data_IF_044974749271
#
_entry.id   IF_044974749271
#
_cell.length_a   1.000
_cell.length_b   1.000
_cell.length_c   1.000
_cell.angle_alpha   90.00
_cell.angle_beta   90.00
_cell.angle_gamma   90.00
#
_symmetry.space_group_name_H-M   'P 1'
#
loop_
_entity.id
_entity.type
_entity.pdbx_description
1 polymer ?
#
# COMPACT_ATOMS: atom_id res chain seq x y z
N UNK A 1 -1.10 75.51 51.73
CA UNK A 1 -0.37 73.93 52.17
C UNK A 1 -1.63 73.23 51.56
N UNK A 2 -2.97 73.62 51.39
CA UNK A 2 -3.63 72.53 50.62
C UNK A 2 -3.45 72.46 49.06
N UNK A 3 -2.90 73.11 48.52
CA UNK A 3 -2.50 72.62 47.06
C UNK A 3 -1.58 72.03 46.68
N UNK A 4 -0.55 71.37 47.75
CA UNK A 4 0.51 71.19 48.27
C UNK A 4 0.33 69.26 48.07
N UNK A 5 -0.82 68.83 48.81
CA UNK A 5 -1.07 67.99 49.39
C UNK A 5 -2.02 67.54 48.26
N UNK A 6 -2.87 68.25 47.37
CA UNK A 6 -3.50 67.91 46.20
C UNK A 6 -2.54 67.42 45.18
N UNK A 7 -1.93 68.11 44.85
CA UNK A 7 -0.98 67.27 43.84
C UNK A 7 -0.14 66.01 44.44
N UNK A 8 0.38 66.12 45.64
CA UNK A 8 1.08 65.47 46.28
C UNK A 8 0.35 64.10 46.17
N UNK A 9 -1.03 63.97 46.19
CA UNK A 9 -2.57 63.11 46.46
C UNK A 9 -2.63 62.66 44.90
N UNK A 10 -2.70 63.47 44.14
CA UNK A 10 -2.83 63.36 42.26
C UNK A 10 -1.62 62.52 41.75
N UNK A 11 -0.36 62.66 42.31
CA UNK A 11 0.95 61.92 41.94
C UNK A 11 1.12 60.40 42.35
N UNK A 12 0.76 60.32 43.83
CA UNK A 12 0.49 59.06 44.42
C UNK A 12 -0.84 58.05 43.21
N UNK A 13 -1.70 58.65 42.56
CA UNK A 13 -2.90 58.21 42.45
C UNK A 13 -1.97 57.95 40.75
N UNK A 14 -1.40 58.59 40.14
CA UNK A 14 -0.79 58.17 38.79
C UNK A 14 0.16 57.40 39.00
N UNK A 15 0.91 57.32 40.02
CA UNK A 15 1.86 56.06 40.35
C UNK A 15 1.45 54.95 40.39
N UNK A 16 -0.07 54.60 41.60
CA UNK A 16 -0.45 54.16 41.81
C UNK A 16 -1.09 53.33 40.55
N UNK A 17 -2.24 54.11 39.57
CA UNK A 17 -2.89 54.09 38.38
C UNK A 17 -1.64 53.01 37.55
N UNK A 18 -0.52 53.64 36.82
CA UNK A 18 0.31 53.03 36.09
C UNK A 18 1.16 51.48 36.63
N UNK A 19 1.26 51.56 38.20
CA UNK A 19 1.25 49.83 38.68
C UNK A 19 0.07 49.18 38.18
N UNK A 20 -0.70 49.37 38.93
CA UNK A 20 -1.93 48.54 38.53
C UNK A 20 -1.96 47.87 36.81
N UNK A 21 -1.99 48.92 35.86
CA UNK A 21 -1.84 49.35 34.50
C UNK A 21 -0.63 47.84 34.02
N UNK A 22 0.23 47.86 34.87
CA UNK A 22 1.62 47.53 34.35
C UNK A 22 0.97 45.97 34.83
N UNK A 23 0.76 45.52 35.80
CA UNK A 23 0.40 44.06 36.34
C UNK A 23 -0.48 43.48 35.68
N UNK A 24 -1.61 44.08 35.13
CA UNK A 24 -2.88 43.94 34.52
C UNK A 24 -2.02 43.51 33.02
N UNK A 25 -1.27 44.76 32.21
CA UNK A 25 -0.41 43.99 30.98
C UNK A 25 0.04 42.72 31.41
N UNK A 26 1.10 42.40 31.93
CA UNK A 26 2.08 41.64 32.54
C UNK A 26 1.11 40.25 32.57
N UNK A 27 -0.26 40.46 33.28
CA UNK A 27 -0.73 39.25 33.68
C UNK A 27 -1.65 38.71 32.40
N UNK A 28 -2.13 39.43 31.60
CA UNK A 28 -2.46 39.38 30.14
C UNK A 28 -1.14 38.82 29.01
N UNK A 29 -0.08 38.77 29.26
CA UNK A 29 0.88 38.71 28.37
C UNK A 29 0.95 37.27 28.70
N UNK A 30 1.43 37.27 30.08
CA UNK A 30 1.55 35.68 30.74
C UNK A 30 0.30 34.86 30.15
N UNK A 31 -0.79 35.13 30.49
CA UNK A 31 -1.96 34.20 30.08
C UNK A 31 -1.86 33.82 28.33
N UNK A 32 -1.22 34.97 27.54
CA UNK A 32 -1.50 34.67 26.05
C UNK A 32 -0.19 33.73 25.77
N UNK A 33 0.54 34.19 26.39
CA UNK A 33 2.21 33.19 26.16
C UNK A 33 1.74 31.61 26.74
N UNK A 34 1.12 31.59 27.63
CA UNK A 34 0.51 30.30 28.26
C UNK A 34 -0.61 29.33 27.07
N UNK A 35 -1.47 30.28 26.98
CA UNK A 35 -2.59 29.44 25.72
C UNK A 35 -1.71 29.71 24.62
N UNK A 36 -0.67 30.19 23.93
CA UNK A 36 0.39 30.01 22.77
C UNK A 36 1.14 28.80 22.78
N UNK A 37 1.38 28.43 24.05
CA UNK A 37 2.49 27.04 24.24
C UNK A 37 1.54 26.07 24.50
N UNK A 38 0.33 26.07 24.98
CA UNK A 38 -0.69 24.91 24.90
C UNK A 38 -1.31 24.78 23.34
N UNK A 39 -1.34 25.53 22.72
CA UNK A 39 -1.73 24.88 21.27
C UNK A 39 -0.55 24.40 20.71
N UNK A 40 0.54 25.38 20.69
CA UNK A 40 1.69 24.50 20.02
C UNK A 40 1.93 23.28 20.78
N UNK A 41 1.84 22.87 21.81
CA UNK A 41 1.41 21.25 22.36
C UNK A 41 0.37 20.33 21.70
N UNK A 42 -0.84 20.77 21.80
CA UNK A 42 -2.09 20.38 20.98
C UNK A 42 -1.70 20.00 19.57
N UNK A 43 -1.05 21.00 18.83
CA UNK A 43 -0.33 20.67 17.43
C UNK A 43 0.65 19.79 17.06
N UNK A 44 1.40 19.85 17.67
CA UNK A 44 2.30 18.64 18.24
C UNK A 44 2.11 17.54 18.45
N UNK A 45 1.30 17.61 19.26
CA UNK A 45 0.61 16.29 19.70
C UNK A 45 -0.03 15.50 18.11
N UNK A 46 -0.80 16.30 17.91
CA UNK A 46 -2.09 16.22 16.74
C UNK A 46 -0.78 15.85 15.54
N UNK A 47 0.24 16.47 15.24
CA UNK A 47 1.87 15.96 14.41
C UNK A 47 1.63 14.50 14.22
N UNK A 48 1.90 14.26 15.33
CA UNK A 48 2.39 13.44 16.14
C UNK A 48 1.40 12.07 15.88
N UNK A 49 0.14 11.78 15.88
CA UNK A 49 -0.80 11.55 16.21
C UNK A 49 -0.97 11.28 14.49
N UNK A 50 -0.77 11.87 13.30
CA UNK A 50 -1.32 11.80 12.27
C UNK A 50 0.10 11.22 11.57
N UNK A 51 1.10 11.33 11.89
CA UNK A 51 2.64 9.91 11.49
C UNK A 51 2.47 9.13 12.05
N UNK A 52 2.06 8.88 12.94
CA UNK A 52 1.62 7.52 13.81
C UNK A 52 0.16 6.45 12.76
N UNK A 53 -0.66 7.11 12.58
CA UNK A 53 -1.81 6.65 12.01
C UNK A 53 -1.53 6.20 10.59
N UNK A 54 -0.15 7.32 9.77
CA UNK A 54 0.18 7.32 8.29
C UNK A 54 1.18 5.75 8.64
N UNK A 55 2.05 5.76 9.25
CA UNK A 55 2.86 5.13 9.59
C UNK A 55 2.29 3.70 9.89
N UNK A 56 1.05 3.35 10.73
CA UNK A 56 0.56 2.30 10.92
C UNK A 56 -0.73 1.45 9.46
N UNK A 57 -1.16 2.78 8.57
CA UNK A 57 -1.83 2.10 7.49
C UNK A 57 -0.27 2.16 6.37
N UNK A 58 0.70 2.15 6.51
CA UNK A 58 1.91 2.01 5.60
C UNK A 58 2.56 0.08 5.74
N UNK A 59 2.59 -0.07 7.27
CA UNK A 59 2.39 -1.00 7.69
C UNK A 59 1.28 -2.15 7.06
N UNK A 60 0.19 -1.49 7.67
CA UNK A 60 -0.89 -2.44 7.23
C UNK A 60 -1.12 -2.45 5.30
N UNK A 61 -0.69 -1.52 4.89
CA UNK A 61 -0.44 -1.95 3.12
C UNK A 61 0.75 -2.75 2.83
N UNK A 62 1.53 -2.66 3.79
CA UNK A 62 3.19 -3.75 3.55
C UNK A 62 2.95 -5.08 3.85
N UNK A 63 2.02 -5.52 5.36
CA UNK A 63 1.85 -6.59 5.69
C UNK A 63 0.57 -7.70 4.48
N UNK A 64 -0.41 -6.88 4.09
CA UNK A 64 -1.55 -7.17 2.77
C UNK A 64 -0.49 -7.66 1.49
N UNK A 65 0.48 -6.78 1.50
CA UNK A 65 1.17 -7.56 0.51
C UNK A 65 1.91 -8.88 0.56
N UNK A 66 2.35 -9.52 1.54
CA UNK A 66 2.71 -10.44 2.03
C UNK A 66 1.19 -11.33 2.49
N UNK A 67 0.83 -12.14 1.35
CA UNK A 67 -0.46 -12.97 1.52
C UNK A 67 -0.18 -14.36 2.43
N UNK A 68 -0.12 -14.10 3.68
CA UNK A 68 0.06 -15.68 4.42
C UNK A 68 -0.48 -16.95 4.32
N UNK A 69 -1.94 -16.72 3.73
CA UNK A 69 -2.13 -18.08 2.94
C UNK A 69 -1.99 -18.44 1.62
N UNK A 70 -0.88 -17.43 0.74
CA UNK A 70 -0.03 -18.08 -0.02
C UNK A 70 1.00 -18.56 0.32
N UNK A 71 2.02 -18.25 1.67
CA UNK A 71 2.82 -18.48 2.11
C UNK A 71 2.69 -19.68 2.70
N UNK A 72 1.73 -19.71 3.34
CA UNK A 72 1.35 -21.58 4.24
C UNK A 72 1.19 -22.87 3.49
N UNK A 73 0.13 -22.16 1.99
CA UNK A 73 0.04 -22.97 1.07
C UNK A 73 1.42 -23.66 0.35
N UNK A 74 2.41 -21.96 0.01
CA UNK A 74 3.70 -22.61 -0.88
C UNK A 74 4.59 -23.66 0.34
N UNK A 75 4.41 -23.32 1.57
CA UNK A 75 5.52 -24.10 2.53
C UNK A 75 4.75 -25.95 2.95
N UNK A 76 3.99 -25.52 2.23
CA UNK A 76 3.07 -27.09 2.36
C UNK A 76 3.51 -27.70 1.59
N UNK A 77 3.59 -27.47 0.21
CA UNK A 77 3.72 -27.55 -1.17
C UNK A 77 5.35 -27.93 -1.27
N UNK A 78 6.27 -27.19 -0.66
CA UNK A 78 7.32 -27.62 -0.77
C UNK A 78 7.91 -28.84 0.64
N UNK A 79 7.28 -28.75 1.25
CA UNK A 79 7.43 -29.63 2.26
C UNK A 79 7.18 -31.04 1.58
N UNK A 80 6.09 -31.14 0.87
CA UNK A 80 5.62 -32.62 0.19
C UNK A 80 6.64 -33.17 -1.02
N UNK A 81 6.82 -31.59 -1.51
CA UNK A 81 8.39 -31.85 -2.45
C UNK A 81 9.40 -32.82 -2.11
N UNK A 82 10.26 -32.10 -0.69
CA UNK A 82 11.34 -32.25 -0.12
C UNK A 82 11.37 -33.88 -0.09
N UNK A 83 10.20 -34.55 -0.14
CA UNK A 83 9.87 -35.95 0.56
C UNK A 83 9.80 -36.55 -0.85
N UNK A 84 9.27 -36.52 -2.02
CA UNK A 84 8.99 -37.07 -2.90
C UNK A 84 9.84 -36.81 -4.04
N UNK A 85 10.62 -35.31 -4.67
CA UNK A 85 11.54 -35.41 -5.95
C UNK A 85 12.35 -33.89 -5.02
N UNK A 86 13.33 -34.04 -4.33
CA UNK A 86 14.80 -33.11 -3.70
C UNK A 86 15.01 -32.03 -5.06
N UNK A 87 14.90 -32.60 -5.95
CA UNK A 87 15.36 -31.35 -7.50
C UNK A 87 14.06 -30.49 -7.70
N UNK A 88 12.88 -30.69 -7.45
CA UNK A 88 11.63 -30.54 -7.70
C UNK A 88 11.79 -29.35 -6.87
N UNK A 89 11.60 -29.74 -5.45
CA UNK A 89 11.52 -29.01 -4.08
C UNK A 89 12.57 -27.94 -4.02
N UNK A 90 13.96 -28.34 -4.91
CA UNK A 90 15.12 -27.45 -5.08
C UNK A 90 14.55 -26.10 -5.72
N UNK A 91 13.83 -26.41 -7.35
CA UNK A 91 13.52 -25.58 -8.16
C UNK A 91 12.23 -24.64 -7.71
N UNK A 92 11.53 -25.48 -6.63
CA UNK A 92 10.45 -24.84 -6.08
C UNK A 92 10.45 -23.68 -5.27
N UNK A 93 12.12 -23.93 -4.46
CA UNK A 93 12.48 -22.90 -3.38
C UNK A 93 13.25 -21.96 -4.22
N UNK A 94 13.98 -22.25 -5.56
CA UNK A 94 14.35 -20.76 -5.99
C UNK A 94 13.34 -19.97 -6.46
N UNK A 95 12.28 -20.41 -7.39
CA UNK A 95 11.23 -19.53 -7.96
C UNK A 95 10.31 -19.12 -6.59
N UNK A 96 10.05 -19.48 -5.36
CA UNK A 96 9.39 -19.10 -4.82
C UNK A 96 10.43 -18.24 -3.86
N UNK A 97 11.57 -17.90 -4.03
CA UNK A 97 12.98 -16.93 -3.60
C UNK A 97 12.83 -15.61 -4.79
N UNK A 98 12.47 -15.92 -5.59
CA UNK A 98 12.69 -14.62 -6.98
C UNK A 98 11.45 -14.44 -6.71
N UNK A 99 9.94 -15.29 -6.26
CA UNK A 99 8.75 -14.51 -6.44
C UNK A 99 9.27 -13.22 -4.72
N UNK A 100 9.11 -13.75 -3.60
CA UNK A 100 9.68 -12.66 -2.42
C UNK A 100 10.85 -11.70 -2.60
N UNK A 101 12.15 -12.23 -3.20
CA UNK A 101 12.80 -11.12 -3.52
C UNK A 101 12.09 -9.42 -4.19
N UNK A 102 11.50 -10.17 -5.48
CA UNK A 102 10.62 -9.19 -6.07
C UNK A 102 10.08 -8.18 -5.40
N UNK A 103 9.03 -9.12 -5.03
CA UNK A 103 7.87 -8.48 -4.00
C UNK A 103 8.68 -7.21 -3.23
N UNK A 104 9.58 -7.95 -2.04
CA UNK A 104 10.18 -6.95 -1.44
C UNK A 104 10.83 -6.17 -1.69
N UNK A 105 11.77 -6.22 -3.04
CA UNK A 105 12.59 -5.18 -3.47
C UNK A 105 11.90 -3.90 -4.31
N UNK A 106 10.56 -3.86 -5.04
CA UNK A 106 9.68 -3.33 -5.44
C UNK A 106 8.85 -2.86 -4.86
N UNK A 107 8.60 -3.03 -3.34
CA UNK A 107 7.73 -2.73 -1.99
C UNK A 107 7.31 -0.67 -2.67
N UNK A 108 8.54 -0.35 -2.83
CA UNK A 108 8.79 1.46 -2.53
C UNK A 108 8.61 1.57 -3.88
N UNK A 109 8.81 0.88 -4.74
CA UNK A 109 8.85 2.19 -6.27
C UNK A 109 7.67 1.77 -6.93
N UNK A 110 7.68 3.15 -7.64
CA UNK A 110 5.96 3.69 -8.38
C UNK A 110 5.87 2.28 -9.58
N UNK A 111 6.79 2.32 -10.53
CA UNK A 111 7.16 1.64 -11.61
C UNK A 111 8.42 0.72 -11.72
N UNK A 112 7.85 -0.63 -12.28
CA UNK A 112 9.02 -1.48 -12.94
C UNK A 112 8.87 -1.43 -14.64
N UNK A 113 10.23 -2.28 -14.76
CA UNK A 113 10.24 -2.26 -16.13
C UNK A 113 8.71 -3.15 -17.14
N UNK A 114 8.39 -3.60 -18.08
CA UNK A 114 6.99 -4.27 -18.27
C UNK A 114 8.21 -5.88 -18.62
N UNK A 115 10.01 -6.05 -18.82
CA UNK A 115 10.49 -7.36 -18.61
C UNK A 115 10.78 -7.75 -17.59
N UNK A 116 10.72 -6.97 -16.18
CA UNK A 116 11.01 -7.45 -14.90
C UNK A 116 9.88 -7.81 -14.47
N UNK A 117 8.65 -7.33 -14.65
CA UNK A 117 7.60 -7.78 -14.29
C UNK A 117 7.16 -9.37 -15.05
N UNK A 118 7.06 -8.88 -16.28
CA UNK A 118 7.23 -10.59 -17.45
C UNK A 118 7.80 -11.46 -16.56
N UNK A 119 8.77 -11.29 -15.99
CA UNK A 119 9.94 -11.91 -15.53
C UNK A 119 10.07 -12.56 -14.08
N UNK A 120 8.97 -11.79 -13.41
CA UNK A 120 8.40 -12.15 -11.90
C UNK A 120 6.93 -13.03 -11.91
N UNK A 121 6.41 -12.50 -13.14
CA UNK A 121 5.44 -13.34 -13.52
C UNK A 121 5.66 -14.70 -13.86
N UNK A 122 6.47 -15.10 -14.56
CA UNK A 122 6.61 -16.65 -15.24
C UNK A 122 7.35 -17.49 -13.51
N UNK A 123 8.39 -16.78 -12.30
CA UNK A 123 8.46 -17.40 -11.39
C UNK A 123 7.02 -17.52 -10.95
N UNK A 124 6.43 -16.47 -10.47
CA UNK A 124 5.14 -16.55 -9.81
C UNK A 124 4.03 -17.84 -10.41
N UNK A 125 3.91 -17.76 -11.74
CA UNK A 125 2.98 -19.08 -12.66
C UNK A 125 3.95 -20.20 -12.59
N UNK A 126 5.06 -20.51 -12.19
CA UNK A 126 5.47 -21.73 -12.11
C UNK A 126 5.00 -22.38 -10.56
N UNK A 127 4.97 -21.59 -9.21
CA UNK A 127 4.42 -21.50 -8.35
C UNK A 127 3.02 -21.85 -8.40
N UNK A 128 2.22 -21.04 -9.51
CA UNK A 128 0.60 -21.25 -9.50
C UNK A 128 0.79 -23.30 -10.39
N UNK A 129 1.04 -23.51 -11.23
CA UNK A 129 1.04 -24.67 -11.64
C UNK A 129 1.34 -25.79 -10.90
N UNK A 130 2.53 -25.97 -10.20
CA UNK A 130 2.87 -26.68 -8.91
C UNK A 130 1.44 -26.48 -7.65
N UNK A 131 0.90 -25.59 -7.82
CA UNK A 131 -0.08 -25.64 -7.05
C UNK A 131 -1.58 -26.43 -7.21
N UNK A 132 -1.83 -26.01 -8.94
CA UNK A 132 -3.29 -25.82 -9.31
C UNK A 132 -2.97 -27.47 -10.22
N UNK A 133 -1.56 -27.70 -10.82
CA UNK A 133 -1.56 -28.59 -11.98
C UNK A 133 -2.22 -28.58 -13.17
N UNK A 134 -2.75 -29.58 -13.41
CA UNK A 134 -3.80 -29.10 -14.86
C UNK A 134 -5.16 -28.64 -14.91
N UNK A 135 -5.35 -28.11 -13.92
CA UNK A 135 -6.49 -27.19 -13.52
C UNK A 135 -6.68 -25.79 -14.08
N UNK A 136 -5.18 -25.42 -14.16
CA UNK A 136 -5.18 -23.34 -14.75
C UNK A 136 -4.26 -23.49 -15.61
N UNK A 137 -4.09 -23.02 -16.96
CA UNK A 137 -3.19 -23.18 -18.30
C UNK A 137 -3.41 -21.91 -17.88
N UNK A 138 -1.67 -21.08 -18.62
CA UNK A 138 -1.25 -19.63 -18.13
C UNK A 138 -0.58 -19.31 -19.31
N UNK A 139 -1.04 -18.60 -20.23
CA UNK A 139 0.06 -18.77 -21.77
C UNK A 139 0.29 -16.83 -21.43
N UNK A 140 1.96 -16.68 -21.43
CA UNK A 140 2.15 -15.80 -21.53
C UNK A 140 3.14 -14.99 -23.11
N UNK A 141 2.77 -14.16 -23.80
CA UNK A 141 3.15 -13.96 -25.05
C UNK A 141 4.57 -13.24 -24.53
N UNK A 142 5.92 -14.30 -25.05
CA UNK A 142 6.93 -13.71 -25.11
C UNK A 142 7.85 -12.48 -26.02
N UNK A 143 6.81 -12.21 -26.33
CA UNK A 143 7.00 -10.72 -27.09
C UNK A 143 6.82 -9.52 -26.23
N UNK A 144 5.81 -9.84 -24.83
CA UNK A 144 5.43 -8.50 -23.88
C UNK A 144 7.22 -8.00 -23.23
N UNK A 145 8.08 -9.03 -23.40
CA UNK A 145 9.11 -8.73 -22.69
C UNK A 145 10.29 -7.73 -23.50
N UNK A 146 9.98 -7.42 -24.97
CA UNK A 146 10.47 -6.64 -25.94
C UNK A 146 10.03 -5.32 -25.76
N UNK A 147 8.77 -4.68 -24.94
CA UNK A 147 8.07 -3.66 -24.96
C UNK A 147 9.11 -2.90 -23.83
N UNK A 148 9.74 -1.37 -24.67
CA UNK A 148 9.42 -0.51 -23.88
C UNK A 148 8.65 0.22 -23.30
N UNK A 149 8.39 0.09 -21.88
CA UNK A 149 7.31 0.43 -20.96
C UNK A 149 7.11 0.17 -19.79
N UNK A 150 6.63 1.10 -18.62
CA UNK A 150 6.88 0.88 -17.33
C UNK A 150 5.07 0.60 -17.15
N UNK A 151 4.98 -0.51 -16.18
CA UNK A 151 4.25 -0.78 -15.30
C UNK A 151 3.81 -0.62 -13.49
N UNK A 152 2.79 -0.26 -12.84
CA UNK A 152 3.01 -0.64 -11.71
C UNK A 152 3.44 -2.08 -11.21
N UNK A 153 4.32 -2.65 -9.90
CA UNK A 153 4.59 -3.40 -9.82
C UNK A 153 4.07 -3.96 -9.21
N UNK A 154 3.61 -5.71 -9.46
CA UNK A 154 2.71 -6.70 -9.05
C UNK A 154 1.44 -6.87 -9.54
N UNK A 155 1.62 -6.02 -10.52
CA UNK A 155 0.17 -5.21 -11.48
C UNK A 155 -0.30 -6.92 -12.29
N UNK A 156 0.65 -7.39 -12.85
CA UNK A 156 0.19 -8.54 -13.68
C UNK A 156 -0.28 -9.80 -12.77
N UNK A 157 0.31 -10.18 -11.92
CA UNK A 157 0.16 -11.01 -10.64
C UNK A 157 -1.15 -10.56 -10.40
N UNK A 158 -1.36 -9.87 -9.58
CA UNK A 158 -3.38 -9.33 -9.24
C UNK A 158 -3.86 -9.93 -10.00
N UNK A 159 -4.09 -9.89 -11.60
CA UNK A 159 -4.87 -9.55 -12.82
C UNK A 159 -5.17 -11.25 -12.54
N UNK A 160 -4.04 -11.94 -12.86
CA UNK A 160 -3.74 -13.20 -12.70
C UNK A 160 -4.41 -14.17 -11.53
N UNK A 161 -4.24 -13.63 -10.30
CA UNK A 161 -4.46 -14.14 -8.72
C UNK A 161 -6.16 -13.84 -9.32
N UNK A 162 -6.89 -12.82 -9.29
CA UNK A 162 -8.07 -12.61 -9.71
C UNK A 162 -9.00 -13.28 -10.25
N UNK A 163 -8.21 -13.70 -11.75
CA UNK A 163 -8.97 -14.56 -12.61
C UNK A 163 -9.15 -15.90 -11.63
N UNK A 164 -7.64 -16.37 -11.05
CA UNK A 164 -8.00 -17.57 -10.52
C UNK A 164 -9.16 -17.64 -9.24
N UNK A 165 -8.91 -16.51 -8.59
CA UNK A 165 -10.09 -16.76 -7.18
C UNK A 165 -11.46 -16.57 -7.60
N UNK A 166 -11.51 -16.11 -8.64
CA UNK A 166 -13.26 -15.56 -9.12
C UNK A 166 -13.64 -16.44 -9.75
N UNK A 167 -12.98 -17.64 -10.61
CA UNK A 167 -13.20 -18.64 -11.85
C UNK A 167 -13.80 -19.71 -11.16
N UNK A 168 -14.15 -20.99 -11.63
CA UNK A 168 -14.30 -22.27 -11.34
C UNK A 168 -13.23 -22.84 -11.99
N UNK A 169 -11.95 -23.89 -11.50
CA UNK A 169 -11.36 -24.19 -12.27
C UNK A 169 -11.06 -26.00 -11.78
N UNK A 170 -10.91 -26.78 -12.69
CA UNK A 170 -10.64 -28.21 -12.49
C UNK A 170 -9.84 -28.98 -13.80
N UNK A 171 -9.28 -30.08 -13.40
CA UNK A 171 -8.84 -30.35 -14.20
C UNK A 171 -9.43 -30.94 -15.56
N UNK A 172 -10.33 -31.10 -15.86
CA UNK A 172 -11.52 -31.87 -16.53
C UNK A 172 -11.73 -30.75 -17.58
N UNK A 173 -12.23 -29.25 -16.44
CA UNK A 173 -12.20 -27.87 -17.21
C UNK A 173 -11.23 -26.82 -16.89
N UNK A 174 -10.25 -26.67 -17.19
CA UNK A 174 -8.71 -26.01 -17.31
C UNK A 174 -9.90 -24.61 -17.25
N UNK A 175 -9.18 -23.46 -16.71
CA UNK A 175 -9.54 -22.29 -16.50
C UNK A 175 -7.65 -21.84 -17.07
N UNK A 176 -8.56 -21.21 -18.48
CA UNK A 176 -7.63 -20.45 -19.57
C UNK A 176 -6.88 -19.13 -18.96
N UNK A 177 -5.88 -18.66 -18.89
CA UNK A 177 -5.37 -17.08 -18.98
C UNK A 177 -4.52 -17.18 -19.81
N UNK A 178 -4.49 -15.80 -20.69
CA UNK A 178 -3.66 -15.01 -21.34
C UNK A 178 -3.19 -13.67 -21.37
N UNK A 179 -2.65 -13.85 -20.91
CA UNK A 179 -1.59 -12.51 -20.90
C UNK A 179 -0.95 -12.35 -22.73
N UNK A 180 -1.18 -10.95 -22.90
CA UNK A 180 -0.29 -10.59 -24.55
C UNK A 180 -0.41 -9.80 -24.75
N UNK A 181 -0.08 -8.41 -25.68
CA UNK A 181 -0.51 -7.40 -26.14
C UNK A 181 -1.49 -7.01 -27.17
N UNK A 182 -2.27 -6.10 -27.23
CA UNK A 182 -3.38 -5.83 -27.96
C UNK A 182 -3.05 -4.20 -28.07
N UNK A 183 -2.32 -3.81 -29.30
CA UNK A 183 -2.13 -2.47 -29.76
C UNK A 183 -1.52 -1.92 -28.68
N UNK A 184 -1.63 -0.90 -28.01
CA UNK A 184 -0.77 -0.39 -26.92
C UNK A 184 -0.91 -0.65 -25.92
N UNK A 185 -1.50 -1.52 -25.03
CA UNK A 185 -1.76 -2.36 -23.93
C UNK A 185 -1.52 -3.60 -23.85
N UNK A 186 -1.31 -3.93 -22.65
CA UNK A 186 -1.21 -5.34 -22.01
C UNK A 186 -2.55 -5.97 -21.58
N UNK A 187 -2.78 -6.78 -22.02
CA UNK A 187 -4.65 -7.59 -21.65
C UNK A 187 -3.67 -8.67 -21.32
N UNK A 188 -4.80 -8.92 -20.01
CA UNK A 188 -4.96 -10.29 -19.26
C UNK A 188 -6.45 -10.76 -19.34
N UNK A 189 -6.77 -11.73 -20.21
CA UNK A 189 -8.17 -11.99 -20.37
C UNK A 189 -8.00 -13.44 -20.02
N UNK A 190 -9.34 -14.01 -18.99
CA UNK A 190 -9.26 -15.50 -19.15
C UNK A 190 -10.80 -16.09 -19.26
N UNK A 191 -10.95 -17.33 -19.39
CA UNK A 191 -12.36 -17.79 -19.30
C UNK A 191 -13.52 -17.29 -18.18
N UNK A 192 -14.71 -17.11 -18.60
CA UNK A 192 -15.43 -16.60 -17.60
C UNK A 192 -15.98 -17.83 -17.04
N UNK A 193 -15.68 -18.17 -15.97
CA UNK A 193 -16.67 -19.57 -15.23
C UNK A 193 -16.72 -18.76 -13.58
N UNK A 194 -17.87 -17.87 -13.59
CA UNK A 194 -18.15 -17.15 -12.21
C UNK A 194 -17.72 -18.40 -11.32
N UNK A 195 -17.74 -18.12 -9.88
CA UNK A 195 -17.57 -18.85 -8.81
C UNK A 195 -19.06 -18.51 -7.71
N UNK A 196 -19.81 -18.59 -7.57
CA UNK A 196 -21.32 -18.86 -7.44
C UNK A 196 -20.93 -18.15 -5.81
N UNK A 197 -20.27 -17.07 -5.11
CA UNK A 197 -19.76 -16.78 -4.00
C UNK A 197 -20.87 -15.45 -3.24
N UNK A 198 -21.64 -16.26 -2.03
CA UNK A 198 -22.60 -15.43 -1.31
C UNK A 198 -21.44 -14.26 -1.02
N UNK A 199 -20.39 -14.00 -1.06
CA UNK A 199 -19.40 -13.42 -0.23
C UNK A 199 -19.10 -12.29 -1.42
N UNK A 200 -19.43 -11.06 -0.73
CA UNK A 200 -19.62 -10.06 -1.99
C UNK A 200 -17.79 -9.79 -2.06
N UNK A 201 -17.24 -9.94 -3.08
CA UNK A 201 -15.47 -9.30 -3.21
C UNK A 201 -15.28 -7.76 -2.68
N UNK A 202 -14.44 -8.40 -1.51
CA UNK A 202 -13.69 -6.99 -1.42
C UNK A 202 -13.60 -5.73 -1.92
N UNK A 203 -13.02 -6.07 -3.55
CA UNK A 203 -12.83 -5.26 -4.80
C UNK A 203 -11.64 -4.96 -4.20
N UNK A 204 -10.77 -5.25 -3.04
CA UNK A 204 -9.65 -4.12 -2.54
C UNK A 204 -8.52 -4.27 -3.91
N UNK A 205 -8.47 -5.38 -4.42
CA UNK A 205 -7.39 -6.11 -5.00
C UNK A 205 -7.28 -4.70 -6.51
N UNK A 206 -8.76 -4.99 -7.21
CA UNK A 206 -9.04 -3.80 -8.37
C UNK A 206 -8.85 -2.78 -8.24
N UNK A 207 -9.80 -2.40 -6.73
CA UNK A 207 -9.54 -0.69 -6.24
C UNK A 207 -7.87 -0.38 -6.39
N UNK A 208 -7.25 -0.96 -5.80
CA UNK A 208 -5.68 -0.87 -5.47
C UNK A 208 -5.03 -0.71 -7.07
N UNK A 209 -5.42 -1.52 -8.24
CA UNK A 209 -4.56 -1.36 -9.20
C UNK A 209 -5.18 -0.17 -9.60
N UNK A 210 -6.76 0.10 -9.92
CA UNK A 210 -7.20 1.53 -10.36
C UNK A 210 -6.62 2.65 -9.67
N UNK A 211 -5.84 2.17 -8.43
CA UNK A 211 -5.82 3.38 -7.47
C UNK A 211 -4.15 4.15 -7.98
N UNK A 212 -3.45 2.83 -8.26
CA UNK A 212 -1.69 2.99 -8.29
C UNK A 212 -2.07 3.92 -10.27
N UNK A 213 -2.51 3.16 -10.83
CA UNK A 213 -2.33 3.43 -12.45
C UNK A 213 -3.14 5.28 -12.00
N UNK A 214 -4.14 5.52 -11.72
CA UNK A 214 -4.86 6.93 -11.64
C UNK A 214 -4.04 7.58 -11.26
N UNK A 215 -2.72 7.20 -9.96
CA UNK A 215 -2.13 8.36 -9.39
C UNK A 215 -0.87 8.48 -10.35
N UNK A 216 -0.49 7.53 -10.95
CA UNK A 216 1.36 7.26 -12.04
C UNK A 216 0.70 7.91 -13.51
N UNK A 217 -0.22 7.43 -13.65
CA UNK A 217 -0.63 7.22 -15.25
C UNK A 217 -1.91 8.23 -16.01
N UNK A 218 -3.02 8.84 -14.96
CA UNK A 218 -3.77 9.55 -14.87
C UNK A 218 -4.85 8.96 -15.91
N UNK A 219 -4.96 7.86 -16.49
CA UNK A 219 -5.57 6.60 -17.05
C UNK A 219 -6.34 5.29 -16.07
N UNK A 220 -7.30 5.19 -16.03
CA UNK A 220 -7.50 4.24 -15.39
C UNK A 220 -8.04 2.88 -16.42
N UNK A 221 -7.45 1.91 -16.06
CA UNK A 221 -7.08 0.82 -16.44
C UNK A 221 -8.34 0.67 -16.71
N UNK A 222 -8.68 -0.37 -17.66
CA UNK A 222 -9.64 -1.10 -18.35
C UNK A 222 -9.96 -2.84 -17.36
N UNK A 223 -10.74 -2.95 -16.37
CA UNK A 223 -10.49 -3.85 -15.87
C UNK A 223 -12.62 -4.64 -15.61
#
# INVERSE_FOLDING_TARGET
EGLAFFHQGLYIFSVMATFVSYIYTDAQYMESSILAERQKKELEITLLKEKEHAAQMQLEVLKSQIDPHFMFNNFSILSELIVEDTALAEKFLDNLSKVYRYVIQNLKRDTVSIEEEITFLHSYIYLIKMRYEDAVCIDIDETLKQIDGQIPPVCLQLLVENAIKHNRASARHPLSIRVFREENDIVVENDLRPIASDFESTGIGNKNIIGRYLLLCKKKPFI
#
